data_IF_525255321974
#
_entry.id   IF_525255321974
#
_cell.length_a   1.000
_cell.length_b   1.000
_cell.length_c   1.000
_cell.angle_alpha   90.00
_cell.angle_beta   90.00
_cell.angle_gamma   90.00
#
_symmetry.space_group_name_H-M   'P 1'
#
loop_
_entity.id
_entity.type
_entity.pdbx_description
1 polymer ?
#
# COMPACT_ATOMS: atom_id res chain seq x y z
N UNK A 1 10.00 9.94 12.36
CA UNK A 1 8.63 10.15 11.32
C UNK A 1 8.38 8.54 10.85
N UNK A 2 7.07 8.68 10.75
CA UNK A 2 6.35 7.64 10.24
C UNK A 2 5.68 7.41 8.37
N UNK A 3 5.89 6.53 7.98
CA UNK A 3 5.30 6.29 6.59
C UNK A 3 3.97 5.26 6.08
N UNK A 4 2.79 5.90 5.81
CA UNK A 4 2.26 5.22 5.15
C UNK A 4 2.66 4.30 3.41
N UNK A 5 2.87 3.57 3.33
CA UNK A 5 3.29 2.69 1.86
C UNK A 5 2.31 2.29 1.05
N UNK A 6 2.15 2.80 0.04
CA UNK A 6 1.33 3.21 -1.34
C UNK A 6 1.44 1.62 -1.80
N UNK A 7 0.57 0.75 -2.59
CA UNK A 7 1.03 -0.22 -3.57
C UNK A 7 1.93 0.04 -4.43
N UNK A 8 2.07 1.10 -4.96
CA UNK A 8 2.90 1.66 -5.93
C UNK A 8 4.73 1.11 -5.65
N UNK A 9 4.93 1.06 -4.21
CA UNK A 9 6.24 1.20 -4.03
C UNK A 9 6.52 -0.04 -3.67
N UNK A 10 5.66 -1.33 -3.06
CA UNK A 10 5.05 -2.60 -2.72
C UNK A 10 5.45 -3.26 -4.05
N UNK A 11 4.45 -3.06 -5.40
CA UNK A 11 4.96 -3.46 -6.71
C UNK A 11 6.39 -3.36 -7.24
N UNK A 12 6.74 -1.56 -7.20
CA UNK A 12 8.30 -1.60 -7.43
C UNK A 12 9.38 -2.81 -7.23
N UNK A 13 8.72 -2.76 -5.53
CA UNK A 13 9.82 -4.01 -4.85
C UNK A 13 10.02 -5.05 -5.45
N UNK A 14 8.75 -5.70 -6.23
CA UNK A 14 8.64 -6.95 -6.94
C UNK A 14 9.12 -7.30 -8.81
N UNK A 15 9.48 -5.90 -8.88
CA UNK A 15 10.11 -5.91 -10.19
C UNK A 15 11.25 -6.65 -10.24
N UNK A 16 11.68 -7.29 -11.20
CA UNK A 16 12.96 -7.96 -11.59
C UNK A 16 14.01 -7.20 -11.11
N UNK A 17 14.03 -5.94 -11.74
CA UNK A 17 14.86 -4.95 -11.98
C UNK A 17 14.02 -3.68 -10.88
N UNK A 18 13.91 -3.67 -9.81
CA UNK A 18 13.35 -2.47 -9.16
C UNK A 18 14.27 -0.78 -9.26
N UNK A 19 13.48 -0.12 -8.84
CA UNK A 19 14.09 1.39 -9.14
C UNK A 19 14.91 1.74 -7.79
N UNK A 20 16.50 1.77 -7.77
CA UNK A 20 17.07 1.25 -6.95
C UNK A 20 16.87 2.63 -5.63
N UNK A 21 16.79 3.71 -6.14
CA UNK A 21 15.77 4.71 -5.17
C UNK A 21 14.91 4.27 -4.05
N UNK A 22 13.96 3.47 -4.81
CA UNK A 22 12.98 2.82 -4.06
C UNK A 22 13.36 1.92 -3.01
N UNK A 23 14.37 0.93 -3.68
CA UNK A 23 14.80 -0.30 -3.04
C UNK A 23 15.54 0.78 -1.72
N UNK A 24 16.41 1.56 -1.99
CA UNK A 24 17.44 2.52 -0.81
C UNK A 24 16.15 3.00 0.38
N UNK A 25 15.03 3.81 -0.70
CA UNK A 25 14.37 4.59 0.62
C UNK A 25 13.63 3.74 1.57
N UNK A 26 13.41 2.32 0.92
CA UNK A 26 12.33 1.29 2.08
C UNK A 26 13.79 0.84 2.99
N UNK A 27 14.71 0.43 2.69
CA UNK A 27 15.94 -0.04 3.53
C UNK A 27 16.53 0.68 4.28
N UNK A 28 16.60 1.68 4.07
CA UNK A 28 17.44 3.06 4.81
C UNK A 28 16.27 3.33 6.00
N UNK A 29 15.04 2.55 6.12
CA UNK A 29 14.54 3.29 7.15
C UNK A 29 14.35 1.79 8.29
N UNK A 30 13.41 2.14 9.58
CA UNK A 30 13.71 1.19 10.57
C UNK A 30 12.34 0.75 10.35
N UNK A 31 12.04 -0.55 9.88
CA UNK A 31 10.81 -1.36 9.23
C UNK A 31 9.49 -0.84 10.28
N UNK A 32 9.62 -0.67 11.26
CA UNK A 32 8.94 -0.13 12.57
C UNK A 32 8.67 1.31 12.35
N UNK A 33 9.08 1.86 11.71
CA UNK A 33 8.63 3.62 11.27
C UNK A 33 7.93 2.94 9.77
N UNK A 34 7.64 2.08 8.80
CA UNK A 34 6.68 1.65 7.98
C UNK A 34 5.41 1.31 8.46
N UNK A 35 4.18 1.55 7.71
CA UNK A 35 3.23 1.18 8.07
C UNK A 35 2.35 0.45 6.49
N UNK A 36 0.97 -0.02 6.43
CA UNK A 36 0.65 -0.49 5.52
C UNK A 36 -1.03 -0.20 5.64
N UNK A 37 -1.66 0.28 4.64
CA UNK A 37 -3.04 0.33 4.89
C UNK A 37 -3.85 -0.59 4.32
N UNK A 38 -4.54 -1.06 5.35
CA UNK A 38 -5.94 -2.57 4.92
C UNK A 38 -6.07 -2.35 3.39
N UNK A 39 -6.68 -1.12 2.80
CA UNK A 39 -7.08 -1.58 1.19
C UNK A 39 -5.65 -1.36 0.56
N UNK A 40 -4.24 -1.43 1.10
CA UNK A 40 -3.88 -1.53 -0.06
C UNK A 40 -3.79 -2.84 -0.44
N UNK A 41 -3.77 -3.72 0.80
CA UNK A 41 -4.33 -5.74 0.52
C UNK A 41 -5.24 -5.79 -0.06
N UNK A 42 -6.48 -4.86 -0.29
CA UNK A 42 -7.29 -5.47 -1.22
C UNK A 42 -7.18 -4.67 -3.00
N UNK A 43 -6.28 -4.01 -3.05
CA UNK A 43 -5.76 -3.58 -3.77
C UNK A 43 -4.61 -4.75 -4.78
N UNK A 44 -3.73 -5.01 -3.76
CA UNK A 44 -3.30 -6.28 -3.99
C UNK A 44 -3.59 -7.65 -4.73
N UNK A 45 -4.60 -8.06 -3.93
CA UNK A 45 -5.29 -8.62 -3.92
C UNK A 45 -6.49 -8.98 -5.43
N UNK A 46 -6.80 -7.60 -5.79
CA UNK A 46 -7.75 -7.08 -7.12
C UNK A 46 -6.36 -7.38 -8.29
N UNK A 47 -5.45 -6.99 -8.30
CA UNK A 47 -4.38 -7.01 -9.24
C UNK A 47 -3.41 -8.20 -9.51
N UNK A 48 -3.77 -9.33 -8.31
CA UNK A 48 -3.00 -10.72 -8.44
C UNK A 48 -4.48 -11.56 -9.14
N UNK A 49 -5.57 -11.94 -8.51
CA UNK A 49 -6.84 -12.11 -8.76
C UNK A 49 -6.97 -11.92 -10.65
N UNK A 50 -6.86 -11.01 -10.93
CA UNK A 50 -6.41 -10.43 -12.22
C UNK A 50 -5.42 -11.40 -13.14
N UNK A 51 -4.64 -11.89 -12.95
CA UNK A 51 -3.67 -12.74 -13.84
C UNK A 51 -4.44 -13.82 -14.29
N UNK A 52 -3.59 -14.25 -15.08
CA UNK A 52 -4.08 -15.70 -15.40
C UNK A 52 -3.25 -16.47 -14.51
N UNK A 53 -3.75 -17.81 -14.98
CA UNK A 53 -3.67 -18.62 -13.16
C UNK A 53 -2.45 -19.15 -13.78
N UNK A 54 -1.40 -19.37 -12.43
CA UNK A 54 -0.04 -20.33 -12.73
C UNK A 54 0.81 -20.01 -11.73
N UNK A 55 2.06 -20.69 -12.17
CA UNK A 55 3.33 -20.25 -10.83
C UNK A 55 3.37 -18.76 -10.39
N UNK A 56 3.36 -18.14 -11.36
CA UNK A 56 4.10 -16.34 -10.87
C UNK A 56 2.32 -16.25 -10.26
N UNK A 57 1.14 -16.24 -10.46
CA UNK A 57 -0.46 -15.86 -9.42
C UNK A 57 -0.28 -16.42 -8.16
N UNK A 58 0.53 -17.74 -7.72
CA UNK A 58 0.59 -18.54 -6.56
C UNK A 58 1.72 -17.93 -5.74
N UNK A 59 3.11 -17.92 -6.51
CA UNK A 59 3.65 -16.96 -5.46
C UNK A 59 3.22 -15.81 -4.93
N UNK A 60 2.48 -14.83 -6.28
CA UNK A 60 2.14 -13.94 -5.27
C UNK A 60 0.81 -13.84 -4.30
N UNK A 61 0.05 -14.67 -4.62
CA UNK A 61 -1.22 -14.87 -3.37
C UNK A 61 -0.32 -15.32 -1.99
N UNK A 62 0.77 -16.21 -2.11
CA UNK A 62 1.65 -16.33 -0.80
C UNK A 62 2.17 -15.58 0.10
N UNK A 63 3.00 -14.67 -0.91
CA UNK A 63 3.22 -13.27 -0.87
C UNK A 63 2.13 -12.35 0.14
N UNK A 64 1.27 -12.33 -0.74
CA UNK A 64 0.46 -11.45 -0.35
C UNK A 64 -0.34 -11.75 0.99
N UNK A 65 -0.70 -13.65 1.28
CA UNK A 65 -1.42 -14.15 2.42
C UNK A 65 -0.40 -13.82 3.85
N UNK A 66 0.94 -14.38 3.88
CA UNK A 66 1.58 -14.53 4.28
C UNK A 66 3.10 -14.08 4.80
N UNK A 67 4.10 -13.53 3.51
CA UNK A 67 4.79 -12.91 3.52
C UNK A 67 4.95 -11.66 3.86
N UNK A 68 3.80 -10.84 3.39
CA UNK A 68 3.67 -9.01 3.76
C UNK A 68 3.40 -9.23 4.88
N UNK A 69 1.91 -9.89 5.01
CA UNK A 69 1.47 -9.24 6.55
C UNK A 69 1.94 -9.40 7.55
N UNK A 70 3.04 -11.02 7.56
CA UNK A 70 4.10 -10.72 8.71
C UNK A 70 5.26 -9.88 8.66
N UNK A 71 5.37 -9.36 7.44
CA UNK A 71 6.90 -8.33 7.37
C UNK A 71 5.90 -6.70 8.33
N UNK A 72 4.48 -6.78 7.89
CA UNK A 72 3.73 -5.77 8.55
C UNK A 72 2.75 -5.81 9.87
N UNK A 73 3.30 -7.01 10.66
CA UNK A 73 2.48 -7.64 11.70
C UNK A 73 2.58 -6.07 13.01
N UNK A 74 1.09 -5.90 13.26
CA UNK A 74 0.79 -5.16 14.32
C UNK A 74 1.40 -3.36 13.75
N UNK A 75 1.35 -3.42 12.85
CA UNK A 75 1.42 -2.16 11.31
C UNK A 75 0.68 -2.10 10.26
N UNK A 76 -0.12 -2.79 10.22
CA UNK A 76 -1.25 -2.76 9.16
C UNK A 76 -2.52 -2.05 9.42
N UNK A 77 -2.70 -0.55 9.11
CA UNK A 77 -4.12 0.00 10.05
C UNK A 77 -5.15 -0.13 9.17
N UNK A 78 -6.23 -0.40 10.32
CA UNK A 78 -7.56 -0.43 9.61
C UNK A 78 -8.51 0.47 9.23
N UNK A 79 -9.17 0.56 8.64
CA UNK A 79 -10.22 1.71 8.22
C UNK A 79 -11.59 1.37 9.43
N UNK A 80 -11.58 1.81 10.32
CA UNK A 80 -12.95 2.36 11.58
C UNK A 80 -13.75 2.64 10.98
N UNK A 81 -14.60 3.17 11.76
CA UNK A 81 -15.85 4.32 11.55
C UNK A 81 -15.06 5.70 12.41
N UNK A 82 -14.04 5.42 13.08
CA UNK A 82 -13.64 6.38 13.31
C UNK A 82 -12.72 7.09 12.22
N UNK A 83 -12.02 6.16 11.34
CA UNK A 83 -11.29 6.90 10.20
C UNK A 83 -11.93 7.23 9.29
N UNK A 84 -13.66 6.43 9.30
CA UNK A 84 -14.38 7.04 7.91
C UNK A 84 -14.73 8.38 8.62
N UNK A 85 -15.42 8.37 9.80
CA UNK A 85 -15.76 9.94 9.90
C UNK A 85 -14.82 11.06 10.16
N UNK A 86 -13.63 10.72 10.52
CA UNK A 86 -12.28 11.56 10.26
C UNK A 86 -11.90 12.13 8.29
N UNK A 87 -12.08 11.23 8.16
CA UNK A 87 -11.77 11.17 6.53
C UNK A 87 -13.05 12.01 5.24
N UNK A 88 -14.19 11.21 5.83
CA UNK A 88 -15.28 12.64 5.26
C UNK A 88 -15.59 13.79 5.93
N UNK A 89 -14.82 14.34 6.35
CA UNK A 89 -14.42 15.67 6.99
C UNK A 89 -13.33 15.95 6.59
N UNK A 90 -12.29 15.37 6.30
CA UNK A 90 -11.09 15.97 5.23
C UNK A 90 -11.47 16.25 3.73
N UNK A 91 -12.65 15.29 3.43
CA UNK A 91 -12.82 15.28 1.99
C UNK A 91 -14.13 16.92 1.98
N UNK A 92 -14.67 17.03 3.06
CA UNK A 92 -15.81 18.40 2.76
C UNK A 92 -15.05 19.32 3.17
N UNK A 93 -13.37 19.66 3.39
CA UNK A 93 -12.57 20.40 3.39
C UNK A 93 -11.63 20.70 2.11
N UNK A 94 -11.74 19.58 1.83
CA UNK A 94 -10.72 19.42 0.43
C UNK A 94 -11.17 20.28 -1.00
N UNK A 95 -12.59 20.22 -1.05
CA UNK A 95 -13.04 20.42 -1.78
C UNK A 95 -13.11 20.21 -3.15
N UNK A 96 -12.13 19.06 -3.40
CA UNK A 96 -11.74 18.26 -4.34
C UNK A 96 -12.55 16.99 -4.78
N UNK A 97 -13.29 16.37 -5.60
CA UNK A 97 -13.81 15.01 -6.16
C UNK A 97 -12.42 14.48 -5.99
N UNK A 98 -11.77 13.19 -5.18
CA UNK A 98 -10.92 12.07 -5.13
C UNK A 98 -11.89 10.97 -4.96
N UNK A 99 -11.72 10.35 -6.44
CA UNK A 99 -12.31 8.51 -5.82
C UNK A 99 -12.30 8.47 -4.37
N UNK A 100 -13.14 7.24 -3.53
CA UNK A 100 -13.60 7.29 -2.42
C UNK A 100 -12.02 6.39 -1.65
N UNK A 101 -11.69 5.63 -2.46
CA UNK A 101 -10.14 4.75 -2.12
C UNK A 101 -8.90 5.74 -2.50
N UNK A 102 -8.68 6.68 -3.26
CA UNK A 102 -7.66 6.99 -3.73
C UNK A 102 -7.86 8.10 -2.34
N UNK A 103 -8.72 8.82 -2.20
CA UNK A 103 -8.58 9.64 -0.59
C UNK A 103 -8.37 9.09 0.95
N UNK A 104 -8.49 8.21 0.62
CA UNK A 104 -8.08 6.85 2.06
C UNK A 104 -6.27 6.83 1.81
N UNK A 105 -5.82 6.66 1.08
CA UNK A 105 -4.72 6.22 0.59
C UNK A 105 -3.19 7.70 0.71
N UNK A 106 -2.06 7.50 1.11
CA UNK A 106 -1.08 8.51 0.22
C UNK A 106 -1.70 8.59 -1.84
N UNK A 107 -1.30 9.74 -1.75
CA UNK A 107 -1.16 10.13 -3.37
C UNK A 107 -0.18 9.34 -4.15
N UNK A 108 -1.02 8.86 -5.07
CA UNK A 108 -0.13 7.65 -5.96
C UNK A 108 1.28 8.26 -6.81
N UNK A 109 0.90 9.39 -6.53
CA UNK A 109 2.24 10.14 -7.67
C UNK A 109 3.16 10.60 -6.65
N UNK A 110 4.39 9.94 -7.15
CA UNK A 110 5.65 10.34 -6.38
C UNK A 110 6.20 11.75 -6.83
N UNK A 111 6.34 12.65 -5.95
CA UNK A 111 7.15 13.78 -6.01
C UNK A 111 8.73 13.10 -6.62
N UNK A 112 8.60 13.35 -8.11
CA UNK A 112 9.83 13.01 -8.63
C UNK A 112 10.27 14.66 -8.77
N UNK A 113 11.50 14.93 -7.56
CA UNK A 113 12.14 15.44 -7.59
C UNK A 113 12.65 16.48 -8.60
#
# INVERSE_FOLDING_TARGET
MSYLIDTNVLSELRRRQPDEHVVRWMTNRPASTLYLSVLTLGELRKGIDGLADGERKSRLIDWLEVELPSFFAGRVLPIDARVADRWGRLLAYAKRPLPAIDSLLPPRHWPTG
#
